data_IF_710166283893
#
_entry.id   IF_710166283893
#
_cell.length_a   1.000
_cell.length_b   1.000
_cell.length_c   1.000
_cell.angle_alpha   90.00
_cell.angle_beta   90.00
_cell.angle_gamma   90.00
#
_symmetry.space_group_name_H-M   'P 1'
#
loop_
_entity.id
_entity.type
_entity.pdbx_description
1 polymer ?
#
# COMPACT_ATOMS: atom_id res chain seq x y z
N UNK A 1 -31.39 6.26 9.56
CA UNK A 1 -30.17 6.22 9.44
C UNK A 1 -28.71 5.15 9.60
N UNK A 2 -29.34 3.60 9.28
CA UNK A 2 -28.08 2.84 9.60
C UNK A 2 -26.63 2.90 8.71
N UNK A 3 -26.63 3.85 7.70
CA UNK A 3 -25.26 4.03 7.04
C UNK A 3 -24.42 4.93 7.67
N UNK A 4 -24.88 5.92 9.01
CA UNK A 4 -23.91 7.23 9.71
C UNK A 4 -23.48 5.99 10.93
N UNK A 5 -22.65 6.12 11.30
CA UNK A 5 -22.15 5.33 12.39
C UNK A 5 -20.84 6.18 13.21
N UNK A 6 -20.87 5.58 14.72
CA UNK A 6 -19.54 6.51 15.48
C UNK A 6 -18.50 5.47 15.42
N UNK A 7 -17.32 6.12 15.05
CA UNK A 7 -15.87 5.44 15.24
C UNK A 7 -15.18 6.38 16.13
N UNK A 8 -14.37 5.86 17.64
CA UNK A 8 -14.08 6.25 18.46
C UNK A 8 -12.22 5.53 18.87
N UNK A 9 -11.47 6.49 19.07
CA UNK A 9 -9.94 6.45 19.50
C UNK A 9 -10.19 5.74 21.06
N UNK A 10 -8.77 5.80 21.58
CA UNK A 10 -9.17 4.97 22.64
C UNK A 10 -8.90 6.79 23.84
N UNK A 11 -8.41 7.77 22.78
CA UNK A 11 -8.78 8.90 23.98
C UNK A 11 -10.26 10.01 23.97
N UNK A 12 -10.77 9.15 23.19
CA UNK A 12 -12.22 9.94 23.02
C UNK A 12 -13.26 9.58 24.05
N UNK A 13 -14.11 10.37 24.51
CA UNK A 13 -15.18 10.20 25.63
C UNK A 13 -16.22 9.10 25.24
N UNK A 14 -16.44 8.36 25.93
CA UNK A 14 -17.76 7.26 25.14
C UNK A 14 -18.75 7.43 25.56
N UNK A 15 -19.30 9.04 25.51
CA UNK A 15 -20.57 9.70 25.56
C UNK A 15 -21.61 9.72 24.32
N UNK A 16 -22.71 9.04 24.40
CA UNK A 16 -23.46 8.82 23.08
C UNK A 16 -23.54 9.84 22.25
N UNK A 17 -22.93 10.04 20.94
CA UNK A 17 -23.49 10.79 19.55
C UNK A 17 -24.31 10.95 19.40
N UNK A 18 -25.44 11.93 19.12
CA UNK A 18 -26.79 12.08 18.96
C UNK A 18 -26.88 13.16 16.93
N UNK A 19 -27.79 12.08 16.50
CA UNK A 19 -27.58 12.99 15.13
C UNK A 19 -29.03 12.81 14.96
N UNK A 20 -29.76 14.02 14.57
CA UNK A 20 -30.97 14.33 14.91
C UNK A 20 -32.09 13.77 15.82
N UNK A 21 -31.26 13.61 17.02
CA UNK A 21 -32.27 13.12 18.30
C UNK A 21 -32.06 11.22 18.66
N UNK A 22 -31.26 10.92 16.99
CA UNK A 22 -30.91 9.32 17.50
C UNK A 22 -29.77 8.86 17.68
N UNK A 23 -29.60 8.26 19.00
CA UNK A 23 -27.60 7.57 18.98
C UNK A 23 -27.03 6.93 18.19
N UNK A 24 -26.07 7.69 17.36
CA UNK A 24 -25.43 6.71 16.60
C UNK A 24 -24.81 5.61 17.17
N UNK A 25 -24.74 4.25 16.27
CA UNK A 25 -24.43 3.25 16.70
C UNK A 25 -22.53 3.10 16.81
N UNK A 26 -21.47 2.77 17.86
CA UNK A 26 -20.35 2.78 17.84
C UNK A 26 -19.86 1.41 17.17
N UNK A 27 -19.03 1.79 16.26
CA UNK A 27 -17.51 0.73 15.65
C UNK A 27 -16.88 0.54 15.42
N UNK A 28 -16.13 -0.06 15.86
CA UNK A 28 -14.50 -0.53 15.59
C UNK A 28 -14.33 -0.53 14.09
N UNK A 29 -14.99 -0.79 13.12
CA UNK A 29 -14.60 -0.69 11.85
C UNK A 29 -15.56 -0.34 10.55
N UNK A 30 -15.12 0.39 9.95
CA UNK A 30 -16.37 1.14 8.94
C UNK A 30 -15.55 1.22 7.25
N UNK A 31 -16.31 0.77 6.67
CA UNK A 31 -16.24 0.85 5.41
C UNK A 31 -16.22 2.64 4.91
N UNK A 32 -15.33 3.31 4.70
CA UNK A 32 -15.39 4.68 4.03
C UNK A 32 -14.90 4.50 2.45
N UNK A 33 -15.39 5.19 1.59
CA UNK A 33 -15.24 5.63 0.31
C UNK A 33 -14.24 3.97 -0.29
N UNK A 34 -14.89 2.92 0.11
CA UNK A 34 -14.18 1.74 -0.09
C UNK A 34 -13.29 0.89 0.72
N UNK A 35 -12.78 2.14 1.36
CA UNK A 35 -11.32 1.39 2.03
C UNK A 35 -12.30 1.12 3.43
N UNK A 36 -11.77 -0.03 4.12
CA UNK A 36 -12.15 -0.97 5.10
C UNK A 36 -11.30 0.41 6.43
N UNK A 37 -11.49 1.50 7.00
CA UNK A 37 -10.94 1.79 8.83
C UNK A 37 -10.94 1.36 10.13
N UNK A 38 -10.03 1.25 10.52
CA UNK A 38 -10.26 1.05 11.82
C UNK A 38 -9.09 1.48 12.50
N UNK A 39 -9.21 1.27 14.18
CA UNK A 39 -8.61 2.70 14.97
C UNK A 39 -7.67 1.82 15.57
N UNK A 40 -7.31 0.27 14.75
CA UNK A 40 -5.98 -0.42 15.76
C UNK A 40 -4.65 -0.08 14.19
N UNK A 41 -5.42 0.49 13.37
CA UNK A 41 -3.94 0.77 12.14
C UNK A 41 -3.98 -0.63 11.86
N UNK A 42 -4.68 -1.46 11.65
CA UNK A 42 -4.72 -2.89 11.01
C UNK A 42 -5.06 -2.58 9.78
N UNK A 43 -3.59 -3.21 8.80
CA UNK A 43 -4.37 -3.28 6.77
C UNK A 43 -4.55 -5.05 6.88
N UNK A 44 -4.93 -5.80 7.52
CA UNK A 44 -5.23 -7.42 7.54
C UNK A 44 -6.70 -7.85 7.00
N UNK A 45 -7.93 -6.55 7.55
CA UNK A 45 -9.04 -6.77 7.45
C UNK A 45 -9.13 -5.97 6.26
N UNK A 46 -8.46 -5.28 5.69
CA UNK A 46 -8.74 -4.35 4.59
C UNK A 46 -7.85 -5.51 3.71
N UNK A 47 -6.82 -5.78 3.71
CA UNK A 47 -6.45 -6.89 2.25
C UNK A 47 -7.04 -8.40 2.31
N UNK A 48 -7.75 -8.21 3.35
CA UNK A 48 -8.86 -9.60 3.15
C UNK A 48 -9.60 -9.03 2.14
N UNK A 49 -10.65 -7.88 2.21
CA UNK A 49 -11.60 -7.31 1.31
C UNK A 49 -10.99 -7.11 -0.26
N UNK A 50 -9.83 -6.53 0.02
CA UNK A 50 -8.95 -6.92 -1.27
C UNK A 50 -8.66 -7.61 -2.10
N UNK A 51 -8.46 -8.92 -1.45
CA UNK A 51 -8.15 -10.22 -2.04
C UNK A 51 -9.79 -10.76 -2.89
N UNK A 52 -10.39 -10.83 -1.69
CA UNK A 52 -11.62 -10.65 -2.50
C UNK A 52 -12.61 -10.26 -3.68
N UNK A 53 -12.10 -8.53 -3.35
CA UNK A 53 -12.30 -7.83 -4.61
C UNK A 53 -11.66 -7.96 -5.90
N UNK A 54 -10.13 -8.74 -5.65
CA UNK A 54 -9.30 -9.35 -6.68
C UNK A 54 -9.91 -10.18 -7.60
N UNK A 55 -10.09 -11.40 -6.77
CA UNK A 55 -10.85 -12.75 -7.22
C UNK A 55 -11.98 -12.52 -7.71
N UNK A 56 -12.97 -11.65 -7.25
CA UNK A 56 -14.33 -11.49 -8.09
C UNK A 56 -13.78 -10.53 -9.50
N UNK A 57 -12.60 -9.70 -9.48
CA UNK A 57 -12.71 -8.72 -10.20
C UNK A 57 -12.00 -10.21 -11.69
N UNK A 58 -11.31 -11.20 -11.20
CA UNK A 58 -10.64 -12.24 -12.20
C UNK A 58 -12.08 -13.13 -12.48
N UNK A 59 -12.65 -13.41 -11.99
CA UNK A 59 -13.57 -14.28 -12.05
C UNK A 59 -14.70 -13.28 -13.20
N UNK A 60 -14.81 -12.12 -13.38
CA UNK A 60 -15.66 -11.68 -13.83
C UNK A 60 -15.10 -11.56 -15.36
N UNK A 61 -13.76 -11.72 -16.07
CA UNK A 61 -12.74 -12.13 -16.87
C UNK A 61 -12.50 -13.17 -17.01
N UNK A 62 -12.55 -14.50 -16.37
CA UNK A 62 -11.97 -15.07 -16.45
C UNK A 62 -12.48 -15.94 -17.81
N UNK A 63 -13.78 -16.15 -18.18
CA UNK A 63 -13.97 -16.68 -19.93
C UNK A 63 -13.58 -15.79 -20.96
N UNK A 64 -13.07 -14.68 -20.68
CA UNK A 64 -12.25 -13.95 -21.83
C UNK A 64 -11.01 -14.37 -22.00
N UNK A 65 -10.46 -14.71 -20.40
CA UNK A 65 -8.87 -15.23 -20.09
C UNK A 65 -8.82 -16.39 -21.17
N UNK A 66 -9.46 -17.25 -20.65
CA UNK A 66 -9.52 -18.54 -21.00
C UNK A 66 -9.25 -19.05 -22.46
N UNK A 67 -10.19 -18.26 -23.63
CA UNK A 67 -10.38 -18.13 -24.83
C UNK A 67 -9.56 -17.34 -25.49
N UNK A 68 -8.66 -16.60 -24.70
CA UNK A 68 -7.84 -15.92 -25.41
C UNK A 68 -6.32 -16.60 -25.70
N UNK A 69 -5.46 -16.52 -26.72
CA UNK A 69 -4.56 -16.99 -26.82
C UNK A 69 -2.96 -16.30 -26.82
N UNK A 70 -3.23 -14.75 -26.96
CA UNK A 70 -2.36 -13.94 -26.85
C UNK A 70 -2.27 -13.80 -25.03
N UNK A 71 -0.77 -14.03 -24.82
CA UNK A 71 -0.40 -14.10 -23.24
C UNK A 71 -0.39 -12.64 -23.10
N UNK A 72 -0.18 -11.18 -23.97
CA UNK A 72 0.11 -9.45 -24.02
C UNK A 72 -1.57 -9.31 -23.40
N UNK A 73 -2.44 -10.15 -24.28
CA UNK A 73 -3.26 -9.46 -24.48
C UNK A 73 -4.40 -9.74 -22.98
N UNK A 74 -3.75 -10.94 -22.58
CA UNK A 74 -4.11 -11.19 -21.04
C UNK A 74 -3.58 -10.61 -19.88
N UNK A 75 -2.63 -10.11 -20.06
CA UNK A 75 -1.57 -9.53 -18.72
C UNK A 75 -2.51 -8.15 -19.15
N UNK A 76 -2.96 -7.49 -20.08
CA UNK A 76 -3.18 -6.64 -20.49
C UNK A 76 -4.63 -6.47 -19.51
N UNK A 77 -5.35 -7.51 -19.94
CA UNK A 77 -6.45 -7.27 -19.39
C UNK A 77 -6.50 -7.74 -17.94
N UNK A 78 -5.68 -8.41 -17.18
CA UNK A 78 -5.22 -8.63 -15.72
C UNK A 78 -5.13 -7.13 -15.14
N UNK A 79 -4.21 -6.80 -16.09
CA UNK A 79 -3.45 -5.19 -15.20
C UNK A 79 -4.31 -4.21 -15.54
N UNK A 80 -5.51 -3.93 -15.62
CA UNK A 80 -6.72 -3.10 -16.34
C UNK A 80 -7.83 -3.46 -15.32
N UNK A 81 -7.98 -4.55 -15.16
CA UNK A 81 -9.30 -4.62 -14.63
C UNK A 81 -9.11 -5.76 -12.61
N UNK A 82 -8.11 -6.56 -12.72
CA UNK A 82 -7.44 -7.25 -11.34
C UNK A 82 -6.67 -6.47 -10.70
N UNK A 83 -5.72 -5.94 -11.40
CA UNK A 83 -4.27 -5.26 -10.35
C UNK A 83 -5.28 -4.19 -9.94
N UNK A 84 -6.47 -3.34 -10.17
CA UNK A 84 -6.63 -2.23 -9.77
C UNK A 84 -7.54 -2.66 -8.43
N UNK A 85 -8.50 -3.80 -8.72
CA UNK A 85 -8.85 -4.01 -7.75
C UNK A 85 -8.43 -4.84 -6.53
N UNK A 86 -7.52 -4.97 -6.72
CA UNK A 86 -5.99 -5.44 -5.49
C UNK A 86 -5.93 -4.27 -4.88
N UNK A 87 -5.00 -3.32 -5.71
CA UNK A 87 -4.90 -1.81 -5.26
C UNK A 87 -5.38 -1.00 -5.01
N UNK A 88 -6.89 -0.88 -4.74
CA UNK A 88 -7.41 0.19 -4.42
C UNK A 88 -7.05 0.83 -3.01
N UNK A 89 -7.19 2.38 -3.03
CA UNK A 89 -6.56 2.66 -2.07
C UNK A 89 -5.25 2.62 -1.69
N UNK A 90 -4.61 1.54 -1.87
CA UNK A 90 -2.93 1.32 -1.76
C UNK A 90 -2.05 2.43 -1.52
N UNK A 91 -2.21 3.49 -2.10
CA UNK A 91 -1.38 4.58 -2.35
C UNK A 91 -1.47 4.98 -0.55
N UNK A 92 -2.71 4.41 0.27
CA UNK A 92 -2.52 5.37 1.96
C UNK A 92 -2.39 3.94 2.54
N UNK A 93 -1.45 2.76 2.49
CA UNK A 93 -1.21 2.10 3.34
C UNK A 93 0.70 2.33 3.54
N UNK A 94 0.28 1.39 5.25
CA UNK A 94 1.83 1.68 5.64
C UNK A 94 2.24 0.30 5.28
N UNK A 95 2.76 -0.67 4.05
CA UNK A 95 3.18 -1.90 3.78
C UNK A 95 4.25 -2.30 4.58
N UNK A 96 3.94 -3.63 5.68
CA UNK A 96 5.37 -4.33 6.02
C UNK A 96 5.64 -5.08 5.10
N UNK A 97 6.54 -5.98 4.91
CA UNK A 97 7.47 -7.31 4.76
C UNK A 97 6.34 -8.15 4.53
N UNK A 98 5.58 -8.23 5.55
CA UNK A 98 4.69 -9.07 5.75
C UNK A 98 3.34 -9.49 5.04
N UNK A 99 2.85 -8.32 4.97
CA UNK A 99 1.71 -7.66 3.83
C UNK A 99 1.95 -7.49 2.48
N UNK A 100 3.20 -7.65 2.30
CA UNK A 100 3.82 -7.25 0.87
C UNK A 100 3.92 -8.75 0.68
N UNK A 101 4.35 -9.39 1.39
CA UNK A 101 4.25 -11.28 0.69
C UNK A 101 3.32 -11.31 0.86
N UNK A 102 2.01 -11.45 1.63
CA UNK A 102 0.73 -11.48 1.45
C UNK A 102 0.09 -11.12 0.16
N UNK A 103 0.40 -9.89 -0.22
CA UNK A 103 -0.07 -9.40 -1.84
C UNK A 103 0.41 -9.98 -2.54
N UNK A 104 1.64 -10.18 -2.71
CA UNK A 104 2.51 -11.32 -3.74
C UNK A 104 1.91 -12.75 -3.89
N UNK A 105 1.37 -13.02 -3.02
CA UNK A 105 1.00 -14.78 -2.31
C UNK A 105 -0.44 -14.16 -3.35
N UNK A 106 -0.78 -13.07 -2.92
CA UNK A 106 -2.60 -13.23 -3.73
C UNK A 106 -2.31 -13.41 -5.01
N UNK A 107 -1.31 -12.15 -5.91
CA UNK A 107 -1.33 -12.10 -7.07
C UNK A 107 -0.95 -13.68 -7.73
N UNK A 108 0.07 -14.33 -7.42
CA UNK A 108 0.75 -15.12 -8.09
C UNK A 108 -0.35 -16.09 -7.78
N UNK A 109 -1.47 -16.23 -7.09
CA UNK A 109 -2.13 -17.62 -7.00
C UNK A 109 -3.29 -17.04 -8.34
N UNK A 110 -3.04 -15.68 -8.73
CA UNK A 110 -4.56 -15.54 -9.39
C UNK A 110 -3.41 -15.55 -10.92
N UNK A 111 -2.21 -15.24 -10.88
CA UNK A 111 -1.49 -15.81 -12.04
C UNK A 111 -1.64 -16.82 -12.71
N UNK A 112 -1.25 -17.99 -11.33
CA UNK A 112 -1.52 -19.54 -11.51
C UNK A 112 -2.72 -20.20 -12.31
N UNK A 113 -3.55 -19.30 -12.16
CA UNK A 113 -5.22 -19.84 -12.47
C UNK A 113 -5.30 -19.22 -14.00
N UNK A 114 -5.01 -17.71 -14.35
CA UNK A 114 -4.63 -17.31 -15.34
C UNK A 114 -3.64 -18.18 -16.38
N UNK A 115 -2.64 -18.66 -16.06
CA UNK A 115 -1.35 -19.41 -16.61
C UNK A 115 -2.24 -20.84 -17.10
N UNK A 116 -2.80 -21.93 -16.11
CA UNK A 116 -3.52 -22.46 -15.95
C UNK A 116 -2.29 -23.51 -15.41
N UNK A 117 -1.56 -23.34 -14.71
CA UNK A 117 -0.61 -23.89 -13.85
C UNK A 117 -1.38 -23.97 -12.24
N UNK A 118 -1.72 -25.50 -11.95
CA UNK A 118 -1.84 -25.86 -10.28
C UNK A 118 -0.53 -25.58 -9.70
N UNK A 119 -0.65 -25.26 -8.24
CA UNK A 119 0.29 -25.29 -7.70
C UNK A 119 1.23 -26.72 -7.29
N UNK A 120 0.63 -27.97 -7.58
CA UNK A 120 1.10 -29.69 -7.80
C UNK A 120 1.97 -29.21 -8.87
N UNK A 121 1.85 -28.72 -10.06
CA UNK A 121 2.66 -28.63 -11.45
C UNK A 121 3.42 -28.14 -11.41
N UNK A 122 3.47 -26.57 -10.97
CA UNK A 122 4.41 -25.68 -10.53
C UNK A 122 5.16 -26.41 -9.29
N UNK A 123 5.28 -27.29 -8.57
CA UNK A 123 5.78 -27.97 -7.49
C UNK A 123 6.94 -28.90 -8.53
N UNK A 124 6.09 -30.21 -9.24
CA UNK A 124 6.87 -30.84 -9.91
C UNK A 124 7.63 -30.25 -10.84
N UNK A 125 7.65 -29.28 -11.26
CA UNK A 125 8.20 -28.41 -12.42
C UNK A 125 9.01 -27.48 -12.04
N UNK A 126 9.49 -27.35 -10.48
CA UNK A 126 10.65 -26.75 -9.62
C UNK A 126 10.53 -25.10 -10.56
N UNK A 127 9.38 -24.93 -10.42
CA UNK A 127 8.98 -23.17 -11.29
C UNK A 127 9.03 -22.50 -10.03
N UNK A 128 9.72 -21.38 -9.76
CA UNK A 128 9.71 -20.14 -9.02
C UNK A 128 8.57 -19.46 -9.24
N UNK A 129 8.11 -18.05 -8.52
CA UNK A 129 7.46 -17.38 -8.92
C UNK A 129 7.58 -16.50 -9.72
N UNK A 130 8.82 -16.23 -9.98
CA UNK A 130 9.56 -15.10 -10.95
C UNK A 130 9.07 -15.94 -12.14
N UNK A 131 9.21 -17.36 -12.60
CA UNK A 131 9.01 -17.94 -13.53
C UNK A 131 7.21 -17.60 -14.18
N UNK A 132 6.36 -18.04 -13.15
CA UNK A 132 5.31 -17.86 -13.29
C UNK A 132 4.91 -16.25 -13.65
N UNK A 133 5.55 -15.54 -13.22
CA UNK A 133 5.58 -13.93 -13.45
C UNK A 133 5.84 -13.79 -14.61
N UNK A 134 7.19 -13.96 -15.12
CA UNK A 134 7.61 -13.89 -16.57
C UNK A 134 6.75 -14.63 -17.86
N UNK A 135 5.92 -15.65 -17.44
CA UNK A 135 4.83 -16.21 -18.26
C UNK A 135 3.81 -15.72 -18.17
N UNK A 136 3.15 -15.17 -17.07
CA UNK A 136 1.93 -13.89 -17.27
C UNK A 136 2.31 -12.92 -17.79
N UNK A 137 3.44 -12.35 -17.95
CA UNK A 137 3.55 -11.15 -18.03
C UNK A 137 2.76 -9.82 -17.07
N UNK A 138 2.24 -10.00 -16.30
CA UNK A 138 1.20 -9.34 -15.51
C UNK A 138 2.71 -8.37 -14.75
N UNK A 139 2.37 -7.01 -14.43
CA UNK A 139 2.72 -6.56 -13.87
C UNK A 139 3.06 -6.71 -12.22
N UNK A 140 4.07 -6.75 -11.90
CA UNK A 140 4.21 -6.85 -10.18
C UNK A 140 3.19 -5.66 -9.32
N UNK A 141 2.35 -6.31 -8.90
CA UNK A 141 1.79 -5.51 -7.59
C UNK A 141 2.41 -4.71 -6.71
N UNK A 142 3.38 -4.93 -6.09
CA UNK A 142 3.91 -3.77 -5.31
C UNK A 142 4.65 -2.83 -5.75
N UNK A 143 5.22 -2.84 -7.13
CA UNK A 143 5.51 -2.34 -7.95
C UNK A 143 4.75 -1.04 -8.44
N UNK A 144 3.42 -1.83 -8.32
CA UNK A 144 2.32 -0.68 -9.34
C UNK A 144 1.82 -0.09 -7.67
N UNK A 145 1.69 -0.67 -6.54
CA UNK A 145 1.41 0.29 -5.08
C UNK A 145 2.47 1.73 -5.18
N UNK A 146 3.54 0.91 -5.23
CA UNK A 146 4.36 1.98 -4.34
C UNK A 146 4.68 3.05 -5.56
N UNK A 147 4.53 3.02 -7.11
CA UNK A 147 4.60 4.10 -8.23
C UNK A 147 3.27 4.68 -7.50
N UNK A 148 2.23 3.86 -7.04
CA UNK A 148 0.34 5.08 -6.75
C UNK A 148 1.32 6.26 -5.63
N UNK A 149 1.10 5.28 -4.76
CA UNK A 149 2.11 5.84 -3.27
C UNK A 149 3.26 7.23 -3.70
N UNK A 150 4.17 6.75 -4.51
CA UNK A 150 4.71 8.00 -4.89
C UNK A 150 4.36 9.62 -5.91
N UNK A 151 3.39 8.74 -7.17
CA UNK A 151 2.78 9.75 -7.26
C UNK A 151 1.48 10.73 -6.66
N UNK A 152 0.80 10.21 -5.53
CA UNK A 152 -0.11 10.60 -4.44
C UNK A 152 1.01 11.63 -3.60
N UNK A 153 2.40 11.16 -3.16
CA UNK A 153 2.85 11.39 -2.23
C UNK A 153 3.56 12.76 -2.57
N UNK A 154 3.80 13.24 -3.66
CA UNK A 154 4.22 13.92 -4.86
C UNK A 154 3.20 15.09 -4.85
N UNK A 155 2.05 14.54 -5.24
CA UNK A 155 0.85 15.50 -5.62
C UNK A 155 0.17 16.23 -4.09
N UNK A 156 0.31 15.64 -2.72
CA UNK A 156 0.26 15.92 -1.76
C UNK A 156 1.43 16.89 -0.97
N UNK A 157 2.54 16.68 -1.65
CA UNK A 157 3.46 17.58 -1.11
C UNK A 157 3.26 19.05 -2.12
N UNK A 158 2.88 19.08 -3.49
CA UNK A 158 2.71 20.36 -4.12
C UNK A 158 1.44 21.13 -4.12
N UNK A 159 0.90 20.19 -2.81
CA UNK A 159 -0.90 20.94 -2.80
C UNK A 159 -0.90 22.15 -1.95
N UNK A 160 -1.50 23.19 -2.12
CA UNK A 160 -2.01 24.33 -1.50
C UNK A 160 -3.64 24.70 -1.69
N UNK A 161 -4.25 23.90 -0.99
CA UNK A 161 -5.96 23.53 -1.16
C UNK A 161 -5.80 23.94 0.69
N UNK A 162 -5.56 24.14 1.13
CA UNK A 162 -5.65 24.47 2.73
C UNK A 162 -6.25 22.83 3.49
N UNK A 163 -6.44 22.16 2.91
CA UNK A 163 -6.96 20.76 3.30
C UNK A 163 -6.01 19.87 4.40
N UNK A 164 -6.59 19.86 5.60
CA UNK A 164 -5.59 19.34 6.51
C UNK A 164 -4.87 17.76 6.15
N UNK A 165 -4.90 16.95 5.21
CA UNK A 165 -4.41 15.93 4.38
C UNK A 165 -2.44 16.51 4.59
N UNK A 166 -2.50 17.60 4.41
CA UNK A 166 -1.04 17.85 4.44
C UNK A 166 -0.37 17.91 5.71
N UNK A 167 -1.21 18.89 5.99
CA UNK A 167 -0.72 18.94 7.77
C UNK A 167 -1.13 17.14 8.44
N UNK A 168 -2.11 16.87 8.45
CA UNK A 168 -2.25 15.83 9.12
C UNK A 168 -1.00 14.50 8.70
N UNK A 169 -0.58 14.80 7.58
CA UNK A 169 0.84 13.77 6.77
C UNK A 169 2.23 14.10 7.42
N UNK A 170 2.17 15.13 7.78
CA UNK A 170 3.13 16.18 7.65
C UNK A 170 3.73 16.39 9.50
N UNK A 171 2.05 16.24 10.68
CA UNK A 171 1.89 16.35 11.68
C UNK A 171 2.51 15.08 12.58
N UNK A 172 3.36 15.46 13.73
CA UNK A 172 4.98 14.93 14.20
C UNK A 172 4.28 16.02 16.00
N UNK A 173 3.91 15.23 16.82
CA UNK A 173 3.21 15.48 18.11
C UNK A 173 4.88 16.11 18.83
N UNK A 174 5.14 16.99 18.84
CA UNK A 174 6.86 17.52 19.56
C UNK A 174 6.77 17.08 21.05
N UNK A 175 6.38 16.85 21.36
CA UNK A 175 5.75 16.63 22.95
C UNK A 175 6.16 15.06 23.75
N UNK A 176 5.74 14.23 22.53
CA UNK A 176 5.76 12.41 22.61
C UNK A 176 6.57 12.13 21.62
N UNK A 177 7.48 11.13 22.36
CA UNK A 177 9.01 10.37 21.52
C UNK A 177 8.38 9.45 20.92
N UNK A 178 8.37 8.27 20.15
CA UNK A 178 8.44 7.12 19.51
C UNK A 178 8.70 6.25 20.73
N UNK A 179 8.16 4.87 21.09
CA UNK A 179 8.32 3.71 21.71
C UNK A 179 9.97 3.18 21.01
N UNK A 180 11.00 2.62 21.62
CA UNK A 180 11.91 2.42 21.51
C UNK A 180 12.07 0.92 20.74
N UNK A 181 12.31 0.16 20.09
CA UNK A 181 12.85 -1.02 19.61
C UNK A 181 11.88 -0.92 18.02
N UNK A 182 10.60 -1.86 18.09
CA UNK A 182 10.21 -1.71 16.61
C UNK A 182 8.49 -1.03 16.74
N UNK A 183 8.96 0.33 16.24
CA UNK A 183 7.82 1.19 16.35
C UNK A 183 7.04 1.22 15.30
N UNK A 184 5.42 0.82 15.24
CA UNK A 184 4.58 0.60 14.11
C UNK A 184 4.76 1.77 12.92
N UNK A 185 4.98 1.07 11.55
CA UNK A 185 5.54 1.60 10.24
C UNK A 185 4.53 2.94 9.82
N UNK A 186 5.16 4.07 9.76
CA UNK A 186 4.54 5.33 9.49
C UNK A 186 3.89 5.20 7.69
N UNK A 187 3.20 5.74 7.33
CA UNK A 187 2.93 5.84 5.92
C UNK A 187 4.42 6.82 5.13
N UNK A 188 4.49 8.05 5.53
CA UNK A 188 5.83 7.88 5.51
C UNK A 188 6.94 7.61 5.65
N UNK A 189 7.33 6.64 6.56
CA UNK A 189 8.67 6.45 6.34
C UNK A 189 8.84 4.91 5.45
N UNK A 190 8.19 4.71 4.67
CA UNK A 190 8.22 4.06 3.67
C UNK A 190 8.96 4.62 2.02
N UNK A 191 8.20 6.03 2.31
CA UNK A 191 8.70 6.99 1.38
C UNK A 191 10.28 7.85 1.20
N UNK A 192 10.35 8.10 2.90
CA UNK A 192 12.15 8.64 3.13
C UNK A 192 12.86 7.24 3.06
N UNK A 193 12.34 6.13 3.49
CA UNK A 193 13.19 4.78 2.88
C UNK A 193 14.04 4.68 1.37
N UNK A 194 12.63 5.18 0.39
CA UNK A 194 12.90 4.86 -0.90
C UNK A 194 13.66 6.04 -1.60
N UNK A 195 13.34 7.07 -1.24
CA UNK A 195 13.49 8.76 -1.71
C UNK A 195 14.27 9.47 -1.14
N UNK A 196 14.92 9.76 0.33
CA UNK A 196 15.70 10.28 0.69
C UNK A 196 17.39 10.26 -0.04
N UNK A 197 17.74 11.03 0.17
CA UNK A 197 19.04 10.82 -0.37
C UNK A 197 19.64 11.57 0.69
N UNK A 198 20.74 10.43 0.61
CA UNK A 198 22.16 10.40 2.04
C UNK A 198 23.41 10.14 1.32
N UNK A 199 23.63 10.83 1.72
CA UNK A 199 25.51 11.46 1.42
C UNK A 199 26.35 9.65 1.90
N UNK A 200 26.86 9.05 1.39
CA UNK A 200 27.38 8.11 0.80
C UNK A 200 28.38 7.51 2.15
N UNK A 201 28.75 8.80 2.70
CA UNK A 201 29.87 8.89 3.83
C UNK A 201 29.20 9.18 5.93
N UNK A 202 27.64 9.07 5.46
CA UNK A 202 27.11 10.08 6.75
C UNK A 202 25.65 9.06 6.55
N UNK A 203 25.06 8.98 7.90
CA UNK A 203 23.77 8.70 7.81
C UNK A 203 23.12 9.63 7.89
N UNK A 204 23.52 11.34 7.90
CA UNK A 204 22.13 12.32 7.24
C UNK A 204 22.07 12.11 6.01
N UNK A 205 20.68 12.80 6.30
CA UNK A 205 19.57 12.42 4.73
C UNK A 205 20.05 13.86 4.48
N UNK A 206 20.68 14.43 3.34
CA UNK A 206 20.88 15.40 2.44
C UNK A 206 19.73 15.91 2.01
N UNK A 207 18.95 15.23 1.68
CA UNK A 207 17.49 16.36 1.13
C UNK A 207 16.55 14.63 1.48
N UNK A 208 15.35 15.49 2.18
CA UNK A 208 14.07 14.73 2.45
C UNK A 208 13.37 14.79 1.16
N UNK A 209 12.61 13.47 1.34
CA UNK A 209 11.61 13.00 0.13
C UNK A 209 10.64 14.09 -0.07
N UNK A 210 9.90 14.86 1.01
CA UNK A 210 9.43 16.03 0.65
C UNK A 210 9.73 17.19 0.31
N UNK A 211 11.12 17.60 0.38
CA UNK A 211 12.04 18.57 -0.17
C UNK A 211 11.56 18.62 -2.71
N UNK A 212 12.51 16.95 -1.98
CA UNK A 212 12.51 16.49 -4.00
C UNK A 212 10.83 16.51 -4.53
N UNK A 213 10.14 16.22 -3.72
CA UNK A 213 8.18 16.13 -4.08
C UNK A 213 8.44 17.81 -4.59
N UNK A 214 8.99 18.57 -4.39
CA UNK A 214 8.34 19.99 -4.86
C UNK A 214 8.68 20.31 -6.13
N UNK A 215 9.33 19.83 -6.64
CA UNK A 215 9.48 20.16 -7.83
C UNK A 215 9.01 18.14 -8.78
N UNK A 216 8.31 18.89 -9.30
CA UNK A 216 7.54 17.66 -10.19
C UNK A 216 8.48 17.14 -10.79
N UNK A 217 9.62 17.36 -11.88
CA UNK A 217 10.41 16.95 -12.87
C UNK A 217 11.06 15.75 -12.01
N UNK A 218 12.06 16.29 -11.29
CA UNK A 218 12.96 15.70 -10.14
C UNK A 218 12.54 14.64 -9.21
N UNK A 219 11.04 14.68 -8.73
CA UNK A 219 10.13 13.69 -8.16
C UNK A 219 9.99 12.79 -9.21
N UNK A 220 9.45 13.22 -10.40
CA UNK A 220 9.20 11.84 -11.45
C UNK A 220 10.34 11.23 -11.97
N UNK A 221 12.02 12.06 -11.84
CA UNK A 221 12.80 11.14 -12.06
C UNK A 221 13.31 10.71 -10.94
N UNK A 222 13.13 10.43 -10.00
CA UNK A 222 13.84 9.82 -8.95
C UNK A 222 13.00 8.75 -8.60
N UNK A 223 11.62 8.31 -9.10
CA UNK A 223 11.23 6.93 -9.32
C UNK A 223 12.15 5.78 -9.56
N UNK A 224 12.05 4.92 -9.36
CA UNK A 224 12.81 3.53 -9.52
C UNK A 224 12.20 2.41 -8.67
N UNK A 225 11.47 1.80 -9.87
CA UNK A 225 10.73 -0.01 -9.64
C UNK A 225 12.31 -1.23 -8.57
N UNK A 226 13.29 -0.85 -8.82
CA UNK A 226 13.85 -1.36 -8.11
C UNK A 226 14.39 -1.34 -6.58
N UNK A 227 14.05 -0.01 -6.02
CA UNK A 227 14.81 0.19 -5.36
C UNK A 227 13.71 -0.35 -4.13
N UNK A 228 14.02 -1.37 -3.48
CA UNK A 228 12.96 -2.19 -2.52
C UNK A 228 13.12 -1.15 -0.98
N UNK A 229 12.08 -0.91 -0.37
CA UNK A 229 11.58 -0.47 0.86
C UNK A 229 12.58 -0.96 1.92
N UNK A 230 13.69 -2.40 1.94
CA UNK A 230 14.09 -3.10 2.39
C UNK A 230 15.14 -3.55 2.25
N UNK A 231 15.80 -2.69 0.85
CA UNK A 231 17.37 -2.72 0.90
C UNK A 231 18.08 -1.47 1.23
N UNK A 232 18.08 -2.02 2.22
CA UNK A 232 18.77 -1.02 2.94
C UNK A 232 19.78 -1.77 4.33
N UNK A 233 20.85 -2.46 4.14
CA UNK A 233 21.70 -3.50 4.66
C UNK A 233 22.73 -2.45 5.75
N UNK A 234 22.06 -0.93 5.88
CA UNK A 234 22.89 -0.50 6.74
C UNK A 234 21.61 -0.08 8.03
N UNK A 235 20.53 -0.57 7.92
CA UNK A 235 19.47 -0.54 8.92
C UNK A 235 19.12 -1.82 10.16
N UNK A 236 20.73 -2.27 10.14
CA UNK A 236 20.30 -3.54 11.22
C UNK A 236 21.39 -2.91 12.64
N UNK A 237 21.53 -1.75 12.89
CA UNK A 237 22.05 -0.86 13.53
C UNK A 237 21.31 -0.23 13.94
N UNK A 238 20.01 -0.65 15.15
CA UNK A 238 19.41 0.30 16.59
C UNK A 238 19.67 1.79 15.93
N UNK A 239 19.89 2.18 15.68
CA UNK A 239 19.58 3.87 15.09
C UNK A 239 18.29 4.42 14.11
N UNK A 240 17.39 4.17 15.03
CA UNK A 240 16.26 4.81 13.91
C UNK A 240 16.24 6.76 13.89
N UNK A 241 16.43 7.15 12.56
CA UNK A 241 16.64 8.68 12.44
C UNK A 241 15.39 9.59 13.15
N UNK A 242 16.22 9.59 14.37
CA UNK A 242 15.58 10.90 14.98
C UNK A 242 16.26 11.87 14.73
N UNK A 243 16.38 12.44 13.32
CA UNK A 243 16.93 13.92 13.08
C UNK A 243 15.71 14.94 12.32
N UNK A 244 15.50 15.56 12.52
CA UNK A 244 14.81 16.78 11.54
C UNK A 244 13.52 16.64 11.07
#
# INVERSE_FOLDING_TARGET
MKKTKCMRNEYSDRNPVYLQGEPLEDVDEYVYLGRLLNMKNDLKSELMRRKKAGWAAYNSIRNVIEHTRDDELRANLFNSTVLPALSYASETWSLTKNLENQLRRIQISLERRMVGITLHQQRLSRLHNEDIRSLSKVRDIIQHIDKAKHTFAGHLMRRDDGRWSTTSVCWEPREKKRPRGRPPLRWQDSLAHRNNICDSNSIEVSVHWTTLAQDRKSWKRSWDPRTSVYCCSLLCDGNWLSSC
#
